data_IF_295217308948
#
_entry.id   IF_295217308948
#
_cell.length_a   1.000
_cell.length_b   1.000
_cell.length_c   1.000
_cell.angle_alpha   90.00
_cell.angle_beta   90.00
_cell.angle_gamma   90.00
#
_symmetry.space_group_name_H-M   'P 1'
#
loop_
_entity.id
_entity.type
_entity.pdbx_description
1 polymer ?
#
# COMPACT_ATOMS: atom_id res chain seq x y z
N UNK A 1 20.58 -7.96 3.84
CA UNK A 1 20.17 -6.13 4.64
C UNK A 1 19.84 -5.96 5.30
N UNK A 2 20.34 -5.39 6.71
CA UNK A 2 19.90 -4.80 7.40
C UNK A 2 18.85 -3.66 7.25
N UNK A 3 17.87 -4.05 6.81
CA UNK A 3 16.65 -2.84 6.73
C UNK A 3 16.93 -1.60 8.11
N UNK A 4 16.59 -1.89 9.14
CA UNK A 4 16.68 -0.88 10.12
C UNK A 4 17.32 -1.48 11.01
N UNK A 5 18.00 -0.50 11.55
CA UNK A 5 19.22 -0.73 13.04
C UNK A 5 18.32 -1.54 14.46
N UNK A 6 19.08 -2.43 15.16
CA UNK A 6 18.04 -2.90 16.19
C UNK A 6 17.53 -2.19 16.62
N UNK A 7 17.48 -0.96 17.47
CA UNK A 7 16.50 -0.32 18.06
C UNK A 7 15.56 0.46 17.17
N UNK A 8 15.73 0.56 15.92
CA UNK A 8 14.50 1.13 15.00
C UNK A 8 13.67 -0.34 14.82
N UNK A 9 14.28 -1.63 14.57
CA UNK A 9 13.59 -2.68 14.05
C UNK A 9 12.75 -3.28 15.97
N UNK A 10 13.10 -2.63 16.46
CA UNK A 10 12.56 -2.89 18.34
C UNK A 10 11.44 -2.24 18.22
N UNK A 11 11.31 -0.87 18.17
CA UNK A 11 10.43 -0.18 17.99
C UNK A 11 9.12 -0.34 17.31
N UNK A 12 9.52 -0.54 16.26
CA UNK A 12 8.82 -1.09 14.67
C UNK A 12 7.77 -2.17 15.45
N UNK A 13 8.12 -3.25 16.22
CA UNK A 13 7.90 -4.41 16.66
C UNK A 13 7.03 -4.48 18.04
N UNK A 14 7.40 -3.52 18.18
CA UNK A 14 6.83 -3.46 19.97
C UNK A 14 5.24 -2.40 19.31
N UNK A 15 5.25 -1.54 18.27
CA UNK A 15 4.21 -1.19 17.79
C UNK A 15 3.29 -2.27 17.20
N UNK A 16 3.65 -3.30 16.59
CA UNK A 16 2.71 -4.21 16.12
C UNK A 16 2.15 -5.24 17.15
N UNK A 17 2.93 -5.52 18.21
CA UNK A 17 2.78 -6.49 19.09
C UNK A 17 1.38 -5.74 20.14
N UNK A 18 1.58 -4.22 20.43
CA UNK A 18 0.73 -3.35 21.31
C UNK A 18 -0.69 -3.61 20.41
N UNK A 19 -1.98 -4.38 21.56
CA UNK A 19 -2.84 -5.02 21.14
C UNK A 19 -3.70 -3.38 20.86
N UNK A 20 -3.75 -1.93 21.62
CA UNK A 20 -3.95 -0.89 21.67
C UNK A 20 -3.17 0.04 20.70
N UNK A 21 -2.59 -0.20 19.72
CA UNK A 21 -1.67 0.44 19.20
C UNK A 21 -2.97 1.29 17.78
N UNK A 22 -2.79 1.97 17.53
CA UNK A 22 -3.57 3.18 16.68
C UNK A 22 -3.23 2.74 15.55
N UNK A 23 -4.17 2.98 14.35
CA UNK A 23 -3.77 2.75 13.02
C UNK A 23 -2.72 3.94 12.55
N UNK A 24 -2.49 5.27 12.70
CA UNK A 24 -2.04 6.30 12.40
C UNK A 24 -0.08 5.71 12.73
N UNK A 25 -0.23 4.85 14.64
CA UNK A 25 1.29 4.45 14.27
C UNK A 25 1.48 3.34 13.89
N UNK A 26 1.17 2.33 13.08
CA UNK A 26 1.11 1.73 12.29
C UNK A 26 1.76 1.68 11.15
N UNK A 27 0.96 2.93 10.53
CA UNK A 27 1.39 3.29 8.70
C UNK A 27 2.38 3.90 9.65
N UNK A 28 3.09 4.65 10.48
CA UNK A 28 3.93 5.23 10.81
C UNK A 28 5.38 4.41 10.57
N UNK A 29 4.77 3.18 11.45
CA UNK A 29 5.84 1.95 11.55
C UNK A 29 6.06 1.32 10.35
N UNK A 30 5.42 1.05 9.65
CA UNK A 30 5.37 0.55 8.30
C UNK A 30 6.35 1.67 7.20
N UNK A 31 6.08 2.58 7.54
CA UNK A 31 6.68 3.81 6.69
C UNK A 31 7.85 3.97 6.61
N UNK A 32 8.47 3.41 8.25
CA UNK A 32 9.85 3.40 8.23
C UNK A 32 10.69 2.14 7.32
N UNK A 33 9.55 1.28 8.11
CA UNK A 33 10.46 0.08 7.00
C UNK A 33 10.23 0.41 6.03
N UNK A 34 9.19 0.72 4.76
CA UNK A 34 9.04 0.93 3.31
C UNK A 34 10.60 1.73 3.08
N UNK A 35 10.83 3.07 3.89
CA UNK A 35 11.81 3.81 3.45
C UNK A 35 13.12 3.43 3.53
N UNK A 36 13.41 2.76 4.35
CA UNK A 36 14.26 1.58 4.54
C UNK A 36 14.46 0.22 3.73
N UNK A 37 13.63 -0.19 2.78
CA UNK A 37 13.64 -1.33 1.82
C UNK A 37 14.17 -0.38 0.44
N UNK A 38 13.17 1.02 0.44
CA UNK A 38 13.30 1.24 -0.49
C UNK A 38 14.35 2.81 -1.01
N UNK A 39 14.50 3.18 0.01
CA UNK A 39 15.73 4.28 0.49
C UNK A 39 17.02 3.81 0.71
N UNK A 40 17.92 4.52 -0.46
CA UNK A 40 19.28 3.53 -0.37
C UNK A 40 19.82 4.36 0.55
N UNK A 41 19.63 5.09 1.26
CA UNK A 41 19.88 6.47 2.35
C UNK A 41 18.98 7.07 3.26
N UNK A 42 19.44 7.10 4.60
CA UNK A 42 18.92 8.07 5.33
C UNK A 42 18.60 9.29 4.95
N UNK A 43 16.99 9.66 4.29
CA UNK A 43 16.77 10.95 3.59
C UNK A 43 15.47 11.04 4.63
N UNK A 44 15.18 12.42 4.42
CA UNK A 44 14.04 13.46 5.41
C UNK A 44 12.61 13.44 4.39
N UNK A 45 13.10 12.55 3.37
CA UNK A 45 11.91 12.65 2.48
C UNK A 45 10.68 11.77 2.70
N UNK A 46 9.78 12.23 2.48
CA UNK A 46 8.22 11.92 2.54
C UNK A 46 8.57 10.59 1.65
N UNK A 47 7.68 9.49 2.37
CA UNK A 47 7.29 8.58 1.24
C UNK A 47 6.67 8.93 0.02
N UNK A 48 6.17 9.69 -0.29
CA UNK A 48 5.65 9.89 -2.13
C UNK A 48 6.70 10.41 -2.57
N UNK A 49 7.37 11.27 -1.94
CA UNK A 49 8.61 12.46 -3.08
C UNK A 49 9.75 10.88 -3.41
N UNK A 50 9.57 9.90 -1.98
CA UNK A 50 10.48 8.62 -2.42
C UNK A 50 9.87 8.06 -3.94
N UNK A 51 8.64 7.77 -3.79
CA UNK A 51 8.17 6.92 -4.28
C UNK A 51 8.02 7.61 -6.63
N UNK A 52 7.98 8.79 -5.83
CA UNK A 52 8.09 9.46 -7.58
C UNK A 52 9.60 9.90 -7.26
N UNK A 53 10.52 9.85 -6.96
CA UNK A 53 12.04 9.50 -7.72
C UNK A 53 12.17 8.46 -8.15
N UNK A 54 11.63 7.48 -7.12
CA UNK A 54 11.98 5.87 -7.81
C UNK A 54 11.61 5.61 -9.15
N UNK A 55 9.96 5.97 -9.41
CA UNK A 55 9.39 5.96 -10.65
C UNK A 55 10.32 6.59 -11.51
N UNK A 56 10.18 8.03 -11.68
CA UNK A 56 11.25 9.15 -12.35
C UNK A 56 12.55 7.90 -12.86
N UNK A 57 13.16 7.51 -12.07
CA UNK A 57 14.63 6.51 -12.50
C UNK A 57 14.08 5.34 -13.11
N UNK A 58 13.36 5.04 -13.23
CA UNK A 58 12.77 3.90 -13.45
C UNK A 58 12.37 4.20 -14.93
N UNK A 59 11.48 5.34 -15.56
CA UNK A 59 11.24 5.39 -16.56
C UNK A 59 12.44 5.40 -16.91
N UNK A 60 13.74 5.71 -16.82
CA UNK A 60 15.28 5.68 -18.09
C UNK A 60 15.96 4.53 -17.96
N UNK A 61 14.96 3.62 -18.01
CA UNK A 61 15.69 2.01 -17.90
C UNK A 61 15.07 1.17 -19.00
N UNK A 62 15.30 1.05 -20.16
CA UNK A 62 14.86 0.25 -20.97
C UNK A 62 13.76 -1.07 -20.61
N UNK A 63 13.88 -1.98 -19.42
CA UNK A 63 13.11 -2.77 -18.86
C UNK A 63 12.59 -2.38 -17.65
N UNK A 64 11.70 -1.37 -17.58
CA UNK A 64 10.48 -0.91 -16.58
C UNK A 64 10.12 -2.07 -15.87
N UNK A 65 9.94 -2.84 -14.61
CA UNK A 65 9.36 -3.95 -14.19
C UNK A 65 8.94 -2.78 -12.76
N UNK A 66 7.72 -2.90 -12.90
CA UNK A 66 6.27 -2.16 -12.26
C UNK A 66 6.53 -2.77 -10.30
N UNK A 67 7.31 -3.72 -10.59
CA UNK A 67 7.06 -4.94 -9.22
C UNK A 67 8.57 -3.92 -8.45
N UNK A 68 9.40 -3.45 -9.10
CA UNK A 68 10.49 -2.88 -7.91
C UNK A 68 9.88 -1.36 -7.40
N UNK A 69 8.81 -0.58 -7.93
CA UNK A 69 8.00 0.61 -7.28
C UNK A 69 8.16 0.26 -5.87
N UNK A 70 7.87 0.91 -5.07
CA UNK A 70 7.38 0.78 -3.60
C UNK A 70 5.76 0.97 -3.56
N UNK A 71 5.05 0.05 -2.87
CA UNK A 71 3.34 0.44 -3.01
C UNK A 71 3.10 2.08 -2.56
N UNK A 72 1.92 2.62 -3.22
CA UNK A 72 1.23 3.75 -2.92
C UNK A 72 1.38 3.94 -1.42
N UNK A 73 1.06 5.83 -0.73
CA UNK A 73 0.73 5.76 0.76
C UNK A 73 -0.40 5.16 0.96
N UNK A 74 -1.50 4.95 0.22
CA UNK A 74 -2.92 4.58 0.08
C UNK A 74 -2.39 3.22 0.79
N UNK A 75 -2.14 2.47 -0.37
CA UNK A 75 -1.73 0.90 -0.57
C UNK A 75 -1.24 0.36 0.44
N UNK A 76 0.21 1.00 0.74
CA UNK A 76 0.97 0.88 1.98
C UNK A 76 0.04 0.66 3.38
N UNK A 77 -0.83 2.13 3.84
CA UNK A 77 -1.65 2.13 4.75
C UNK A 77 -2.24 0.92 5.38
N UNK A 78 -3.07 0.11 4.05
CA UNK A 78 -3.98 -0.57 4.04
C UNK A 78 -3.57 -2.14 4.19
N UNK A 79 -2.21 -2.25 3.54
CA UNK A 79 -1.24 -3.15 4.23
C UNK A 79 -0.48 -3.14 5.60
N UNK A 80 -0.29 -1.95 6.23
CA UNK A 80 0.06 -2.19 7.27
C UNK A 80 -1.14 -2.86 8.58
N UNK A 81 -2.07 -2.56 8.54
CA UNK A 81 -3.37 -2.79 8.66
C UNK A 81 -3.46 -4.21 9.05
N UNK A 82 -3.76 -4.88 7.83
CA UNK A 82 -3.67 -6.39 7.25
C UNK A 82 -2.49 -6.95 8.24
N UNK A 83 -1.09 -6.43 7.74
CA UNK A 83 -0.19 -6.98 8.28
C UNK A 83 -0.17 -6.96 10.03
N UNK A 84 -0.67 -5.98 10.79
CA UNK A 84 -1.04 -5.91 12.30
C UNK A 84 -1.96 -6.62 12.78
N UNK A 85 -3.01 -6.30 12.00
CA UNK A 85 -4.40 -7.52 12.18
C UNK A 85 -3.39 -8.90 11.96
N UNK A 86 -2.53 -9.29 11.76
CA UNK A 86 -2.19 -11.07 11.06
C UNK A 86 -0.92 -10.99 12.36
N UNK A 87 -0.60 -10.17 13.23
CA UNK A 87 0.28 -10.37 14.06
C UNK A 87 -0.33 -10.61 15.23
N UNK A 88 -1.55 -9.43 15.30
CA UNK A 88 -2.51 -9.55 16.62
C UNK A 88 -3.14 -10.94 16.75
N UNK A 89 -3.73 -11.28 15.46
CA UNK A 89 -4.48 -12.77 16.01
C UNK A 89 -3.28 -14.10 16.35
N UNK A 90 -1.94 -14.02 15.58
CA UNK A 90 -0.61 -14.51 16.05
C UNK A 90 -0.72 -14.53 17.56
N UNK A 91 -0.74 -13.64 18.21
CA UNK A 91 -0.88 -13.25 19.55
C UNK A 91 -1.83 -13.65 20.51
N UNK A 92 -2.76 -14.34 19.95
CA UNK A 92 -4.23 -14.34 20.50
C UNK A 92 -5.36 -13.41 20.66
N UNK A 93 -4.98 -11.92 20.40
CA UNK A 93 -5.63 -11.53 20.41
C UNK A 93 -6.89 -11.68 19.19
N UNK A 94 -8.11 -11.62 19.48
CA UNK A 94 -9.24 -11.25 18.10
C UNK A 94 -9.60 -10.13 18.13
N UNK A 95 -9.39 -9.63 16.79
CA UNK A 95 -10.03 -8.58 16.41
C UNK A 95 -10.84 -8.51 15.00
N UNK A 96 -11.68 -7.96 15.02
CA UNK A 96 -12.46 -8.06 13.66
C UNK A 96 -11.98 -7.72 12.19
N UNK A 97 -11.90 -7.88 11.28
CA UNK A 97 -11.05 -8.02 9.78
C UNK A 97 -11.39 -6.62 9.26
N UNK A 98 -13.09 -6.35 9.28
CA UNK A 98 -13.25 -5.01 8.90
C UNK A 98 -13.32 -3.60 9.09
N UNK A 99 -12.05 -4.00 10.16
CA UNK A 99 -11.75 -2.74 11.36
C UNK A 99 -9.76 -2.18 10.46
N UNK A 100 -9.96 -3.67 9.86
CA UNK A 100 -7.73 -3.88 9.70
C UNK A 100 -7.59 -4.23 7.79
N UNK A 101 -8.68 -3.67 7.43
CA UNK A 101 -7.96 -3.56 5.79
C UNK A 101 -8.41 -4.76 4.89
N UNK A 102 -9.37 -5.10 5.60
CA UNK A 102 -10.37 -5.96 4.89
C UNK A 102 -11.65 -5.61 4.86
N UNK A 103 -12.10 -6.26 3.81
CA UNK A 103 -13.63 -5.76 3.31
C UNK A 103 -14.15 -7.02 2.39
N UNK A 104 -15.75 -7.23 3.73
CA UNK A 104 -16.94 -8.14 3.25
C UNK A 104 -17.29 -7.93 1.89
N UNK A 105 -17.73 -9.26 1.61
CA UNK A 105 -18.26 -9.02 -0.22
C UNK A 105 -19.12 -10.68 0.06
N UNK A 106 -19.86 -10.80 -0.85
CA UNK A 106 -20.52 -12.09 -1.25
C UNK A 106 -19.68 -13.06 -1.48
N UNK A 107 -18.29 -13.00 -1.18
CA UNK A 107 -17.70 -14.24 -1.32
C UNK A 107 -16.92 -14.49 -0.74
N UNK A 108 -17.24 -13.71 0.58
CA UNK A 108 -16.02 -13.71 1.84
C UNK A 108 -15.15 -12.76 2.14
N UNK A 109 -14.51 -12.28 2.72
CA UNK A 109 -13.61 -11.37 3.00
C UNK A 109 -12.48 -11.52 2.01
N UNK A 110 -12.22 -10.06 1.27
CA UNK A 110 -11.37 -9.29 0.16
C UNK A 110 -10.52 -8.29 0.99
N UNK A 111 -8.84 -8.34 0.73
CA UNK A 111 -8.19 -7.06 1.35
C UNK A 111 -8.67 -5.88 0.19
N UNK A 112 -9.29 -4.52 1.36
CA UNK A 112 -8.89 -3.30 0.51
C UNK A 112 -7.49 -2.86 0.26
N UNK A 113 -7.61 -2.99 -1.15
CA UNK A 113 -5.91 -2.72 -1.93
C UNK A 113 -5.94 -1.21 -1.72
N UNK A 114 -6.29 -0.25 -1.63
CA UNK A 114 -6.22 1.15 -1.18
C UNK A 114 -7.75 1.69 -1.46
N UNK A 115 -8.30 2.97 -0.88
CA UNK A 115 -9.38 3.48 -1.25
C UNK A 115 -9.50 5.17 -2.34
N UNK A 116 -7.60 5.21 -2.58
CA UNK A 116 -7.61 6.07 -3.54
C UNK A 116 -8.01 5.54 -5.07
N UNK A 117 -8.49 6.11 -5.81
CA UNK A 117 -8.58 5.85 -7.22
C UNK A 117 -7.52 5.64 -8.11
N UNK A 118 -7.56 5.01 -9.27
CA UNK A 118 -6.07 4.63 -9.54
C UNK A 118 -5.66 5.54 -10.25
N UNK A 119 -6.04 6.73 -10.88
CA UNK A 119 -5.41 8.25 -11.22
C UNK A 119 -6.60 9.14 -10.99
N UNK A 120 -6.32 10.37 -11.71
CA UNK A 120 -7.44 11.52 -11.55
C UNK A 120 -8.70 11.18 -12.87
N UNK A 121 -9.58 11.71 -12.68
CA UNK A 121 -10.46 11.30 -13.92
C UNK A 121 -10.29 11.70 -14.90
N UNK A 122 -9.40 12.64 -15.31
CA UNK A 122 -9.05 13.30 -16.43
C UNK A 122 -7.80 12.49 -17.28
N UNK A 123 -7.14 12.12 -16.56
CA UNK A 123 -6.27 10.97 -16.80
C UNK A 123 -7.10 9.50 -17.63
N UNK A 124 -7.97 9.34 -16.51
CA UNK A 124 -8.37 7.93 -16.54
C UNK A 124 -9.28 8.06 -17.58
N UNK A 125 -10.08 9.45 -18.06
CA UNK A 125 -10.95 9.43 -19.59
C UNK A 125 -9.92 9.68 -20.84
N UNK A 126 -8.79 10.08 -20.77
CA UNK A 126 -7.54 10.11 -21.53
C UNK A 126 -7.51 8.69 -22.29
N UNK A 127 -7.22 7.65 -21.29
CA UNK A 127 -6.89 6.34 -21.46
C UNK A 127 -8.25 5.21 -22.13
N UNK A 128 -9.24 5.78 -21.36
CA UNK A 128 -10.38 4.78 -21.03
C UNK A 128 -11.25 5.56 -22.26
N UNK A 129 -11.15 5.91 -23.75
CA UNK A 129 -11.97 6.36 -23.81
C UNK A 129 -13.75 5.96 -24.45
N UNK A 130 -13.75 4.78 -23.36
CA UNK A 130 -15.21 3.97 -23.50
C UNK A 130 -16.28 5.10 -22.27
N UNK A 131 -16.66 6.30 -22.97
CA UNK A 131 -17.32 7.04 -22.40
C UNK A 131 -18.62 6.86 -23.10
N UNK A 132 -19.29 6.06 -24.24
CA UNK A 132 -20.33 6.05 -24.78
C UNK A 132 -20.93 4.57 -24.88
N UNK A 133 -20.18 3.85 -25.10
CA UNK A 133 -20.80 2.00 -25.06
C UNK A 133 -21.15 1.30 -24.31
N UNK A 134 -22.20 1.07 -23.54
CA UNK A 134 -22.45 -0.35 -22.44
C UNK A 134 -21.71 -1.55 -23.05
N UNK A 135 -20.51 -1.20 -23.51
CA UNK A 135 -19.73 -2.75 -24.26
C UNK A 135 -18.85 -3.32 -22.75
N UNK A 136 -19.62 -4.01 -22.38
CA UNK A 136 -19.24 -5.18 -20.82
C UNK A 136 -18.09 -5.74 -21.56
N UNK A 137 -17.41 -5.88 -23.22
CA UNK A 137 -16.17 -6.07 -23.64
C UNK A 137 -14.81 -4.92 -23.00
N UNK A 138 -15.23 -3.79 -22.80
CA UNK A 138 -13.91 -3.12 -22.59
C UNK A 138 -13.12 -3.29 -21.52
N UNK A 139 -12.00 -3.40 -22.13
CA UNK A 139 -10.52 -3.77 -21.01
C UNK A 139 -10.37 -2.92 -19.54
N UNK A 140 -10.61 -1.66 -19.94
CA UNK A 140 -10.29 -0.46 -19.25
C UNK A 140 -11.39 -0.77 -18.02
N UNK A 141 -12.71 -1.06 -18.15
CA UNK A 141 -13.80 -1.42 -17.07
C UNK A 141 -13.45 -2.57 -16.14
N UNK A 142 -13.27 -3.69 -17.14
CA UNK A 142 -13.09 -5.25 -16.41
C UNK A 142 -11.56 -4.76 -15.40
N UNK A 143 -10.61 -4.13 -15.57
CA UNK A 143 -9.80 -3.82 -14.55
C UNK A 143 -10.44 -3.12 -13.76
N UNK A 144 -11.33 -2.34 -13.70
CA UNK A 144 -12.04 -1.69 -12.37
C UNK A 144 -12.18 -0.01 -12.64
N UNK A 145 -11.48 0.03 -13.59
CA UNK A 145 -11.32 1.34 -14.56
C UNK A 145 -12.29 2.67 -15.34
N UNK A 146 -13.03 3.51 -14.70
CA UNK A 146 -13.74 3.51 -15.07
C UNK A 146 -14.18 4.98 -15.85
#
# INVERSE_FOLDING_TARGET
MNVLNNTERQKVVNIFCDENACPDDIDEAEQKVLIALYGRKKSEETRDSLIFKLFQKSLVKNNFILAFLPPTTAAAREHSLRAYLQVQLWSGFAKSPLYWGWKETKHGLFPVTTHKEPASPAFLSMICKCAKVYNLSCTCRKSGIK
#
